data_IF_116041790679
#
_entry.id   IF_116041790679
#
_cell.length_a   1.000
_cell.length_b   1.000
_cell.length_c   1.000
_cell.angle_alpha   90.00
_cell.angle_beta   90.00
_cell.angle_gamma   90.00
#
_symmetry.space_group_name_H-M   'P 1'
#
loop_
_entity.id
_entity.type
_entity.pdbx_description
1 polymer ?
#
# COMPACT_ATOMS: atom_id res chain seq x y z
N UNK A 1 -4.28 12.93 24.26
CA UNK A 1 -2.65 12.92 24.27
C UNK A 1 -1.94 12.67 22.39
N UNK A 2 -1.76 13.65 21.91
CA UNK A 2 -1.27 13.09 20.75
C UNK A 2 0.43 12.97 20.82
N UNK A 3 0.76 11.47 20.90
CA UNK A 3 2.21 11.38 21.45
C UNK A 3 3.24 11.68 20.14
N UNK A 4 3.92 12.44 19.91
CA UNK A 4 4.40 12.95 18.64
C UNK A 4 5.30 11.16 18.24
N UNK A 5 4.86 10.33 17.51
CA UNK A 5 5.60 9.44 17.31
C UNK A 5 6.42 9.79 16.08
N UNK A 6 8.11 9.16 16.88
CA UNK A 6 8.96 9.28 16.08
C UNK A 6 9.17 8.03 15.05
N UNK A 7 8.93 8.25 14.09
CA UNK A 7 8.85 7.00 13.12
C UNK A 7 10.44 6.80 12.91
N UNK A 8 10.32 5.15 13.24
CA UNK A 8 11.97 4.79 12.60
C UNK A 8 11.80 4.77 11.22
N UNK A 9 13.04 4.97 10.31
CA UNK A 9 13.10 4.82 8.88
C UNK A 9 13.05 3.67 8.44
N UNK A 10 12.98 2.67 8.96
CA UNK A 10 12.26 1.35 8.59
C UNK A 10 10.60 1.48 8.16
N UNK A 11 9.87 2.43 9.29
CA UNK A 11 8.18 2.11 9.30
C UNK A 11 8.18 3.30 8.06
N UNK A 12 8.93 4.53 7.95
CA UNK A 12 8.68 4.97 6.71
C UNK A 12 8.85 4.41 5.32
N UNK A 13 9.79 3.72 5.17
CA UNK A 13 10.80 3.26 4.07
C UNK A 13 9.48 1.87 3.83
N UNK A 14 9.17 1.38 4.52
CA UNK A 14 8.16 0.32 4.23
C UNK A 14 6.50 1.07 3.77
N UNK A 15 6.14 2.26 4.86
CA UNK A 15 5.21 2.63 4.14
C UNK A 15 5.24 3.39 3.01
N UNK A 16 6.14 3.85 2.64
CA UNK A 16 6.70 4.13 0.91
C UNK A 16 6.61 3.02 0.08
N UNK A 17 7.05 2.14 0.21
CA UNK A 17 7.42 0.50 -0.29
C UNK A 17 5.61 0.33 -0.57
N UNK A 18 5.03 0.34 0.54
CA UNK A 18 3.65 0.18 0.22
C UNK A 18 2.66 0.89 -1.03
N UNK A 19 3.13 1.72 -0.92
CA UNK A 19 2.24 2.75 -2.23
C UNK A 19 3.11 2.32 -4.02
N UNK A 20 4.71 2.67 -3.62
CA UNK A 20 5.45 2.75 -5.14
C UNK A 20 5.46 1.10 -5.33
N UNK A 21 4.98 0.02 -4.43
CA UNK A 21 4.86 -1.36 -5.58
C UNK A 21 3.53 -1.40 -5.96
N UNK A 22 2.78 -0.29 -5.91
CA UNK A 22 2.09 -0.14 -6.92
C UNK A 22 2.29 0.02 -8.52
N UNK A 23 3.14 0.58 -8.54
CA UNK A 23 3.68 0.70 -9.88
C UNK A 23 3.98 -0.51 -10.16
N UNK A 24 3.89 -1.70 -10.10
CA UNK A 24 4.10 -3.00 -10.83
C UNK A 24 3.16 -3.27 -11.67
N UNK A 25 2.14 -2.54 -11.67
CA UNK A 25 1.06 -3.02 -12.77
C UNK A 25 1.13 -2.25 -13.95
N UNK A 26 3.03 -1.92 -13.91
CA UNK A 26 3.30 -1.05 -15.43
C UNK A 26 4.04 -2.58 -16.37
N UNK A 27 4.47 -3.73 -15.52
CA UNK A 27 4.86 -4.24 -16.05
C UNK A 27 3.99 -5.96 -15.73
N UNK A 28 3.29 -6.22 -14.67
CA UNK A 28 2.45 -7.18 -14.46
C UNK A 28 1.01 -6.86 -14.65
N UNK A 29 -0.16 -7.88 -14.79
CA UNK A 29 -1.50 -7.24 -14.41
C UNK A 29 -1.52 -7.78 -13.65
N UNK A 30 -2.64 -6.76 -12.86
CA UNK A 30 -3.01 -6.96 -11.38
C UNK A 30 -1.74 -6.68 -10.40
N UNK A 31 -0.60 -6.06 -11.06
CA UNK A 31 0.77 -5.84 -9.77
C UNK A 31 0.68 -4.69 -9.27
N UNK A 32 -0.56 -3.80 -9.76
CA UNK A 32 -0.94 -2.69 -8.81
C UNK A 32 -1.49 -3.13 -7.60
N UNK A 33 -2.16 -4.00 -7.18
CA UNK A 33 -2.66 -4.44 -6.19
C UNK A 33 -1.57 -6.32 -5.13
N UNK A 34 -0.83 -6.51 -6.17
CA UNK A 34 -0.27 -7.75 -5.38
C UNK A 34 1.00 -7.10 -4.83
N UNK A 35 1.86 -6.05 -5.55
CA UNK A 35 3.02 -5.60 -5.25
C UNK A 35 2.55 -4.96 -3.69
N UNK A 36 1.62 -3.85 -3.08
CA UNK A 36 1.20 -3.15 -2.18
C UNK A 36 0.94 -4.76 -1.13
N UNK A 37 0.29 -5.00 -1.63
CA UNK A 37 -0.52 -6.87 -0.45
C UNK A 37 1.14 -7.15 -0.13
N UNK A 38 2.04 -7.63 -0.90
CA UNK A 38 3.47 -8.47 -0.32
C UNK A 38 4.10 -7.57 0.46
N UNK A 39 4.29 -5.74 -0.01
CA UNK A 39 4.85 -5.17 1.06
C UNK A 39 4.17 -5.13 2.28
N UNK A 40 3.00 -4.82 2.47
CA UNK A 40 2.37 -5.04 4.01
C UNK A 40 2.18 -5.87 4.58
N UNK A 41 2.09 -6.94 3.78
CA UNK A 41 1.95 -8.50 4.71
C UNK A 41 3.51 -8.67 5.19
N UNK A 42 4.39 -8.40 4.81
CA UNK A 42 5.78 -8.68 5.53
C UNK A 42 5.92 -8.12 6.69
N UNK A 43 5.55 -6.88 6.86
CA UNK A 43 5.39 -5.71 7.81
C UNK A 43 3.69 -5.57 8.68
N UNK A 44 2.82 -6.15 8.18
CA UNK A 44 1.49 -5.05 9.00
C UNK A 44 1.54 -5.58 10.59
N UNK A 45 2.43 -6.76 11.16
CA UNK A 45 2.13 -6.66 12.22
C UNK A 45 3.28 -6.16 13.70
N UNK A 46 4.22 -5.55 12.25
CA UNK A 46 5.97 -4.92 13.20
C UNK A 46 5.37 -3.36 13.62
N UNK A 47 4.28 -2.80 12.33
CA UNK A 47 4.00 -1.35 13.31
C UNK A 47 2.54 -0.95 12.66
N UNK A 48 2.05 -0.35 13.55
CA UNK A 48 0.38 0.16 13.16
C UNK A 48 0.80 1.58 11.92
N UNK A 49 1.69 2.19 12.47
CA UNK A 49 2.03 3.42 10.67
C UNK A 49 2.28 1.91 9.13
N UNK A 50 3.10 1.42 9.16
CA UNK A 50 2.74 0.36 8.23
C UNK A 50 1.87 -0.05 7.93
N UNK A 51 0.86 -0.47 9.06
CA UNK A 51 -0.47 -1.07 8.59
C UNK A 51 -1.45 -0.52 8.22
N UNK A 52 -1.70 1.00 8.80
CA UNK A 52 -2.39 1.89 7.95
C UNK A 52 -2.12 2.29 6.73
N UNK A 53 -0.87 2.54 6.34
CA UNK A 53 -0.30 2.97 5.10
C UNK A 53 -0.35 1.71 4.02
N UNK A 54 -0.03 0.22 4.60
CA UNK A 54 -0.50 -0.44 3.63
C UNK A 54 -1.91 -0.49 2.99
N UNK A 55 -2.90 -0.76 4.12
CA UNK A 55 -4.40 -0.60 3.95
C UNK A 55 -4.76 0.14 2.97
N UNK A 56 -4.44 1.89 3.26
CA UNK A 56 -5.07 2.86 2.45
C UNK A 56 -4.60 2.64 0.87
N UNK A 57 -3.06 1.42 0.64
CA UNK A 57 -2.56 2.11 -0.81
C UNK A 57 -3.23 0.32 -0.92
N UNK A 58 -3.64 -0.72 -0.42
CA UNK A 58 -4.65 -2.03 -1.50
C UNK A 58 -6.13 -0.95 -1.40
N UNK A 59 -6.59 -0.09 -0.34
CA UNK A 59 -8.18 0.20 -0.67
C UNK A 59 -8.05 1.27 -1.87
N UNK A 60 -6.94 1.78 -1.80
CA UNK A 60 -7.00 3.22 -3.35
C UNK A 60 -6.92 1.93 -4.56
N UNK A 61 -6.08 1.40 -4.76
CA UNK A 61 -5.85 -0.12 -6.02
C UNK A 61 -7.12 -0.53 -6.44
N UNK A 62 -7.84 -1.34 -5.19
CA UNK A 62 -9.28 -1.92 -5.52
C UNK A 62 -9.80 -0.87 -5.71
N UNK A 63 -10.21 0.61 -5.40
CA UNK A 63 -10.68 1.63 -5.51
C UNK A 63 -10.69 1.65 -7.27
N UNK A 64 -9.34 1.79 -7.69
CA UNK A 64 -8.93 2.08 -9.20
C UNK A 64 -9.83 1.10 -10.08
N UNK A 65 -9.29 -0.03 -9.32
CA UNK A 65 -9.90 -0.98 -9.97
C UNK A 65 -11.23 -1.24 -9.94
N UNK A 66 -11.98 -0.83 -9.11
CA UNK A 66 -13.65 -0.88 -9.64
C UNK A 66 -14.03 0.81 -10.47
N UNK A 67 -13.26 1.74 -10.92
CA UNK A 67 -13.62 2.69 -11.47
C UNK A 67 -12.97 2.19 -12.76
N UNK A 68 -11.98 1.10 -12.78
CA UNK A 68 -11.90 0.94 -13.78
C UNK A 68 -13.04 -0.02 -14.78
N UNK A 69 -13.18 -0.76 -13.87
CA UNK A 69 -14.25 -2.09 -14.31
C UNK A 69 -15.70 -1.22 -14.52
N UNK A 70 -16.14 0.03 -14.04
CA UNK A 70 -17.25 0.53 -14.45
C UNK A 70 -17.60 1.64 -15.08
N UNK A 71 -16.02 2.29 -15.54
CA UNK A 71 -16.12 3.61 -15.98
C UNK A 71 -15.10 3.43 -17.76
N UNK A 72 -14.72 1.83 -17.43
CA UNK A 72 -14.09 1.42 -19.09
C UNK A 72 -14.95 0.29 -19.67
N UNK A 73 -15.76 0.58 -20.68
CA UNK A 73 -16.13 -0.28 -21.50
C UNK A 73 -15.74 -1.28 -21.99
#
# INVERSE_FOLDING_TARGET
MNEIRVLSETERNWAMLCHLSSFASIIVPFGGIIGPLICWSSKRYESSFIDEHGKASLNFQLSVLLYTLVCIP
#
